data_IF_578480913974
#
_entry.id   IF_578480913974
#
_cell.length_a   1.000
_cell.length_b   1.000
_cell.length_c   1.000
_cell.angle_alpha   90.00
_cell.angle_beta   90.00
_cell.angle_gamma   90.00
#
_symmetry.space_group_name_H-M   'P 1'
#
loop_
_entity.id
_entity.type
_entity.pdbx_description
1 polymer ?
#
# COMPACT_ATOMS: atom_id res chain seq x y z
N UNK A 1 -21.34 -1.53 10.66
CA UNK A 1 -19.65 -0.71 10.05
C UNK A 1 -19.70 -1.70 8.94
N UNK A 2 -19.61 -0.53 7.52
CA UNK A 2 -19.26 -1.16 6.52
C UNK A 2 -17.68 -0.62 5.96
N UNK A 3 -17.44 -1.97 5.66
CA UNK A 3 -16.15 -2.58 5.65
C UNK A 3 -15.90 -2.29 3.80
N UNK A 4 -15.13 -1.04 2.91
CA UNK A 4 -15.04 -1.01 1.88
C UNK A 4 -13.64 -1.45 1.89
N UNK A 5 -13.01 -1.95 0.45
CA UNK A 5 -11.86 -2.22 -0.08
C UNK A 5 -11.66 -1.63 -1.39
N UNK A 6 -9.76 -1.28 -1.56
CA UNK A 6 -9.82 -0.77 -3.02
C UNK A 6 -8.11 -1.33 -2.86
N UNK A 7 -7.23 -0.98 -4.19
CA UNK A 7 -5.98 -1.08 -4.41
C UNK A 7 -5.35 0.56 -4.33
N UNK A 8 -4.05 0.31 -3.86
CA UNK A 8 -3.51 1.36 -3.66
C UNK A 8 -2.83 1.49 -5.57
N UNK A 9 -2.34 3.19 -5.73
CA UNK A 9 -1.66 2.77 -7.28
C UNK A 9 -0.55 1.63 -7.61
N UNK A 10 -0.23 1.39 -6.51
CA UNK A 10 0.92 0.19 -6.71
C UNK A 10 0.71 -1.39 -6.25
N UNK A 11 -1.04 -1.59 -6.37
CA UNK A 11 -1.60 -2.80 -6.52
C UNK A 11 -1.81 -3.44 -4.87
N UNK A 12 -0.91 -2.74 -3.93
CA UNK A 12 -1.32 -3.22 -2.80
C UNK A 12 -2.54 -3.27 -1.73
N UNK A 13 -3.21 -4.25 -1.40
CA UNK A 13 -4.52 -4.29 -0.59
C UNK A 13 -4.62 -2.98 0.55
N UNK A 14 -5.85 -2.26 0.17
CA UNK A 14 -6.39 -1.31 1.39
C UNK A 14 -7.31 -1.15 1.83
N UNK A 15 -7.98 -0.95 2.77
CA UNK A 15 -9.18 -1.14 3.60
C UNK A 15 -10.02 0.28 3.83
N UNK A 16 -10.97 0.51 3.57
CA UNK A 16 -11.31 1.87 4.22
C UNK A 16 -12.72 1.31 5.35
N UNK A 17 -12.61 2.17 6.43
CA UNK A 17 -13.54 2.22 7.49
C UNK A 17 -13.43 3.43 8.07
N UNK A 18 -14.55 4.22 8.03
CA UNK A 18 -14.74 5.02 8.70
C UNK A 18 -14.08 6.79 8.38
N UNK A 19 -14.20 6.57 6.93
CA UNK A 19 -13.40 7.71 6.34
C UNK A 19 -11.93 7.93 6.80
N UNK A 20 -11.01 6.66 6.81
CA UNK A 20 -9.86 5.91 6.65
C UNK A 20 -9.15 5.30 6.05
N UNK A 21 -8.27 5.09 5.46
CA UNK A 21 -7.50 3.84 4.77
C UNK A 21 -6.63 3.67 5.42
N UNK A 22 -6.63 2.07 5.15
CA UNK A 22 -5.25 1.09 5.89
C UNK A 22 -4.74 0.41 4.49
N UNK A 23 -3.31 0.10 4.72
CA UNK A 23 -2.80 -0.48 3.96
C UNK A 23 -2.77 -1.98 4.86
N UNK A 24 -2.72 -3.16 3.86
CA UNK A 24 -2.51 -4.43 4.39
C UNK A 24 -1.35 -4.28 4.93
N UNK A 25 -0.51 -4.72 5.96
CA UNK A 25 0.39 -4.96 6.68
C UNK A 25 0.88 -6.69 6.90
N UNK A 26 -0.31 -7.42 7.25
CA UNK A 26 0.39 -8.72 7.01
C UNK A 26 -0.88 -9.48 7.27
N UNK A 27 -1.34 -11.01 6.61
CA UNK A 27 -1.73 -11.93 6.59
C UNK A 27 -1.73 -13.17 7.41
N UNK A 28 -2.28 -13.55 8.33
CA UNK A 28 -1.63 -14.97 8.70
C UNK A 28 -2.67 -15.99 8.03
N UNK A 29 -1.88 -16.97 7.31
CA UNK A 29 -1.98 -17.93 6.44
C UNK A 29 -2.91 -18.82 7.37
N UNK A 30 -2.53 -19.15 8.34
CA UNK A 30 -3.67 -20.33 8.65
C UNK A 30 -5.02 -19.70 9.74
N UNK A 31 -5.20 -18.67 9.82
CA UNK A 31 -6.35 -18.25 10.27
C UNK A 31 -7.39 -17.08 9.32
N UNK A 32 -6.31 -16.53 8.54
CA UNK A 32 -7.45 -15.68 7.14
C UNK A 32 -7.40 -14.47 7.97
N UNK A 33 -6.64 -14.15 8.96
CA UNK A 33 -6.51 -12.86 10.04
C UNK A 33 -5.77 -11.99 9.33
N UNK A 34 -6.14 -10.69 8.75
CA UNK A 34 -5.60 -9.73 8.13
C UNK A 34 -5.46 -8.73 9.10
N UNK A 35 -3.88 -7.89 9.21
CA UNK A 35 -3.89 -6.88 9.93
C UNK A 35 -3.71 -5.60 9.43
N UNK A 36 -4.02 -4.51 9.33
CA UNK A 36 -3.95 -3.33 8.56
C UNK A 36 -3.43 -1.74 9.23
N UNK A 37 -2.93 -1.18 8.86
CA UNK A 37 -1.85 -0.08 9.59
C UNK A 37 -2.30 1.10 8.74
N UNK A 38 -2.58 2.28 9.28
CA UNK A 38 -2.91 3.46 8.80
C UNK A 38 -2.07 3.95 7.66
N UNK A 39 -2.54 4.57 6.50
CA UNK A 39 -1.96 4.93 5.25
C UNK A 39 -0.92 5.57 5.55
N UNK A 40 -1.07 6.33 6.34
CA UNK A 40 0.00 7.50 6.83
C UNK A 40 0.82 7.31 8.46
N UNK A 41 0.87 6.02 8.22
CA UNK A 41 1.94 5.42 9.33
C UNK A 41 3.31 5.88 9.27
N UNK A 42 3.69 5.95 7.57
CA UNK A 42 4.95 6.41 7.63
C UNK A 42 5.64 7.81 8.23
N UNK A 43 4.21 8.24 7.30
CA UNK A 43 4.46 10.05 7.16
C UNK A 43 4.30 10.76 7.90
N UNK A 44 3.14 10.32 8.98
CA UNK A 44 2.38 11.18 10.21
C UNK A 44 2.80 9.90 11.45
N UNK A 45 3.65 9.27 11.79
CA UNK A 45 3.52 8.19 12.75
C UNK A 45 2.76 7.57 13.12
N UNK A 46 1.25 7.61 11.99
CA UNK A 46 0.09 7.09 12.73
C UNK A 46 0.24 5.86 13.08
N UNK A 47 -0.78 5.54 14.10
CA UNK A 47 -0.23 4.42 15.13
C UNK A 47 -1.95 3.03 14.53
N UNK A 48 -2.68 4.47 14.30
CA UNK A 48 -3.60 3.23 14.23
C UNK A 48 -3.42 1.92 13.23
N UNK A 49 -4.66 1.25 13.79
CA UNK A 49 -4.70 -0.21 13.20
C UNK A 49 -5.94 -0.80 13.19
N UNK A 50 -5.94 -1.91 12.55
CA UNK A 50 -7.47 -2.45 12.45
C UNK A 50 -6.53 -3.56 11.91
N UNK A 51 -7.71 -4.92 12.20
CA UNK A 51 -7.68 -6.32 12.71
C UNK A 51 -9.09 -7.00 11.79
N UNK A 52 -8.96 -7.70 10.55
CA UNK A 52 -10.34 -8.36 9.99
C UNK A 52 -9.87 -9.61 9.66
N UNK A 53 -10.96 -10.59 9.92
CA UNK A 53 -10.80 -11.94 9.29
C UNK A 53 -12.15 -11.68 7.67
N UNK A 54 -11.85 -11.94 6.60
CA UNK A 54 -12.80 -11.54 5.48
C UNK A 54 -13.27 -10.42 5.45
N UNK A 55 -14.92 -9.96 5.38
CA UNK A 55 -15.07 -8.84 5.59
C UNK A 55 -15.75 -8.97 7.01
N UNK A 56 -15.16 -8.96 7.98
CA UNK A 56 -15.16 -8.94 9.70
C UNK A 56 -14.39 -7.83 10.13
N UNK A 57 -14.50 -6.78 10.56
CA UNK A 57 -13.70 -6.14 11.82
C UNK A 57 -13.75 -7.01 13.00
N UNK A 58 -12.58 -7.31 13.82
CA UNK A 58 -11.89 -8.13 14.79
C UNK A 58 -11.51 -6.67 15.97
N UNK A 59 -10.77 -6.22 15.45
CA UNK A 59 -10.17 -5.36 16.11
C UNK A 59 -9.84 -3.63 15.36
N UNK A 60 -10.19 -2.45 16.47
CA UNK A 60 -9.51 -1.48 15.79
C UNK A 60 -8.86 -0.93 17.27
N UNK A 61 -7.93 -0.26 16.99
CA UNK A 61 -7.38 0.42 18.19
C UNK A 61 -6.17 1.45 17.58
N UNK A 62 -5.72 2.18 18.40
CA UNK A 62 -4.73 3.41 18.40
C UNK A 62 -5.72 5.05 17.35
N UNK A 63 -6.00 5.58 18.01
CA UNK A 63 -6.80 7.02 17.90
C UNK A 63 -5.91 7.33 16.62
N UNK A 64 -6.17 7.83 15.47
CA UNK A 64 -5.25 8.56 14.21
C UNK A 64 -5.09 9.65 15.05
N UNK A 65 -4.09 10.78 14.32
CA UNK A 65 -3.36 11.98 14.51
C UNK A 65 -3.23 12.64 13.30
N UNK A 66 -4.32 12.11 12.62
CA UNK A 66 -4.62 13.01 11.10
C UNK A 66 -6.12 13.25 11.08
N UNK A 67 -6.17 14.26 10.16
CA UNK A 67 -7.57 14.10 9.41
C UNK A 67 -8.11 12.94 8.42
N UNK A 68 -9.71 12.96 8.37
CA UNK A 68 -9.62 11.97 7.36
C UNK A 68 -9.34 11.87 5.90
N UNK A 69 -9.50 10.67 5.05
CA UNK A 69 -8.71 10.60 4.12
C UNK A 69 -10.02 11.03 2.62
N UNK A 70 -10.63 11.79 2.98
CA UNK A 70 -11.91 11.90 2.03
C UNK A 70 -11.01 11.78 0.28
N UNK A 71 -10.34 13.25 0.05
CA UNK A 71 -9.95 13.36 -1.21
C UNK A 71 -8.99 12.15 -1.87
N UNK A 72 -8.70 11.26 -0.73
CA UNK A 72 -7.87 9.84 -1.69
C UNK A 72 -9.30 9.02 -1.93
N UNK A 73 -10.21 8.76 -0.90
CA UNK A 73 -11.48 7.77 -1.03
C UNK A 73 -12.33 8.25 -2.08
N UNK A 74 -12.89 9.82 -2.43
CA UNK A 74 -13.22 10.03 -3.45
C UNK A 74 -12.33 10.00 -5.03
N UNK A 75 -11.33 9.77 -5.18
CA UNK A 75 -10.67 9.64 -6.00
C UNK A 75 -10.73 8.13 -6.49
N UNK A 76 -10.55 7.58 -5.41
CA UNK A 76 -11.52 6.08 -5.65
C UNK A 76 -12.43 5.89 -6.06
N UNK A 77 -13.51 6.86 -5.29
CA UNK A 77 -15.19 6.42 -6.33
C UNK A 77 -14.87 6.85 -7.24
N UNK A 78 -14.34 7.93 -8.29
CA UNK A 78 -14.14 8.12 -9.22
C UNK A 78 -14.03 7.55 -10.21
N UNK A 79 -12.82 6.59 -9.82
CA UNK A 79 -12.35 5.33 -10.76
C UNK A 79 -13.24 4.45 -10.80
N UNK A 80 -14.15 4.40 -9.93
CA UNK A 80 -15.16 2.93 -9.60
C UNK A 80 -13.99 1.79 -8.93
N UNK A 81 -12.78 2.32 -8.32
CA UNK A 81 -12.09 1.00 -7.94
C UNK A 81 -12.46 0.88 -6.30
N UNK A 82 -13.48 0.96 -5.76
CA UNK A 82 -14.12 1.06 -4.56
C UNK A 82 -15.11 -0.59 -4.04
N UNK A 83 -14.81 -1.16 -3.46
CA UNK A 83 -15.56 -2.56 -3.90
C UNK A 83 -16.13 -2.75 -2.15
N UNK A 84 -16.89 -3.67 -2.43
CA UNK A 84 -18.08 -3.98 -0.99
C UNK A 84 -17.60 -4.97 -0.25
N UNK A 85 -16.71 -6.12 -1.38
CA UNK A 85 -16.29 -7.43 -0.26
C UNK A 85 -14.60 -7.62 -0.42
N UNK A 86 -14.20 -8.35 -0.03
CA UNK A 86 -12.37 -8.37 -0.14
C UNK A 86 -11.99 -9.39 -1.68
N UNK A 87 -13.52 -9.77 -1.81
CA UNK A 87 -13.04 -11.21 -3.01
C UNK A 87 -13.12 -10.67 -4.36
N UNK A 88 -14.12 -9.31 -4.39
CA UNK A 88 -13.88 -8.50 -5.81
C UNK A 88 -12.88 -7.92 -5.75
N UNK A 89 -12.02 -7.77 -4.93
CA UNK A 89 -10.71 -6.99 -4.93
C UNK A 89 -9.66 -8.32 -5.73
N UNK A 90 -9.66 -9.11 -5.39
CA UNK A 90 -9.03 -10.26 -5.94
C UNK A 90 -8.90 -10.75 -7.05
N UNK A 91 -10.23 -10.74 -7.72
CA UNK A 91 -10.44 -11.04 -9.15
C UNK A 91 -9.51 -9.41 -10.06
N UNK A 92 -9.18 -8.86 -9.79
CA UNK A 92 -7.96 -7.88 -10.38
C UNK A 92 -7.14 -7.63 -10.62
N UNK A 93 -6.75 -9.02 -9.57
CA UNK A 93 -5.29 -8.75 -9.62
C UNK A 93 -4.75 -9.49 -10.71
N UNK A 94 -5.69 -10.60 -11.06
CA UNK A 94 -5.41 -11.99 -12.27
C UNK A 94 -5.74 -11.60 -13.57
N UNK A 95 -6.33 -10.28 -13.82
CA UNK A 95 -6.62 -9.39 -14.96
C UNK A 95 -5.27 -8.55 -15.50
N UNK A 96 -4.44 -8.66 -16.16
CA UNK A 96 -3.72 -7.71 -16.29
C UNK A 96 -4.06 -6.75 -17.32
N UNK A 97 -3.66 -5.57 -17.22
CA UNK A 97 -4.59 -4.47 -18.12
C UNK A 97 -4.54 -4.64 -19.19
N UNK A 98 -5.63 -4.78 -19.35
CA UNK A 98 -5.37 -4.52 -21.49
C UNK A 98 -5.11 -2.96 -21.80
N UNK A 99 -4.14 -2.65 -22.82
CA UNK A 99 -3.47 -1.97 -23.24
C UNK A 99 -4.59 -1.09 -23.70
N UNK A 100 -4.12 0.45 -23.58
CA UNK A 100 -5.30 1.52 -24.27
C UNK A 100 -4.97 3.06 -23.62
N UNK A 101 -3.20 3.17 -24.37
CA UNK A 101 -3.14 4.72 -24.48
C UNK A 101 -4.17 6.03 -23.70
N UNK A 102 -3.14 6.91 -23.37
CA UNK A 102 -2.72 8.06 -23.59
C UNK A 102 -3.68 9.38 -23.14
N UNK A 103 -3.26 9.88 -22.16
CA UNK A 103 -3.08 11.62 -22.04
C UNK A 103 -1.83 11.64 -21.22
N UNK A 104 -1.13 13.00 -22.23
CA UNK A 104 -0.02 13.83 -21.84
C UNK A 104 0.11 14.01 -20.10
N UNK A 105 1.71 14.35 -20.28
CA UNK A 105 2.26 14.48 -19.55
C UNK A 105 2.50 16.37 -18.70
N UNK A 106 2.43 16.65 -17.70
CA UNK A 106 2.91 17.97 -17.21
C UNK A 106 3.70 17.38 -16.09
N UNK A 107 4.83 18.49 -16.36
CA UNK A 107 6.14 18.53 -15.63
C UNK A 107 6.51 18.99 -14.07
N UNK A 108 7.25 18.39 -13.24
CA UNK A 108 8.30 19.13 -12.43
C UNK A 108 8.25 18.35 -11.24
N UNK A 109 9.45 17.92 -11.12
CA UNK A 109 10.01 17.04 -9.78
C UNK A 109 11.50 16.48 -10.06
N UNK A 110 12.45 17.01 -9.83
CA UNK A 110 13.92 16.14 -9.45
C UNK A 110 13.79 14.85 -9.70
N UNK A 111 14.63 14.45 -10.92
CA UNK A 111 15.67 12.96 -10.67
C UNK A 111 16.69 12.90 -9.60
N UNK A 112 16.59 11.69 -9.01
CA UNK A 112 17.28 11.11 -7.84
C UNK A 112 17.67 9.19 -8.55
N UNK A 113 17.98 9.36 -9.99
CA UNK A 113 19.12 8.01 -9.97
C UNK A 113 18.79 6.60 -9.42
N UNK A 114 17.69 6.48 -10.12
CA UNK A 114 17.48 4.64 -10.43
C UNK A 114 18.60 3.57 -10.72
N UNK A 115 20.01 4.24 -10.80
CA UNK A 115 21.05 3.04 -11.70
C UNK A 115 21.93 2.81 -10.43
N UNK A 116 21.80 3.49 -9.36
CA UNK A 116 23.03 2.50 -8.55
C UNK A 116 22.80 1.49 -7.42
N UNK A 117 21.27 0.99 -7.26
CA UNK A 117 20.90 -0.09 -6.24
C UNK A 117 21.21 -1.26 -7.43
N UNK A 118 21.68 -1.43 -8.68
CA UNK A 118 21.86 -2.71 -9.66
C UNK A 118 23.16 -2.70 -9.48
N UNK A 119 23.83 -2.18 -9.12
CA UNK A 119 25.30 -1.92 -8.72
C UNK A 119 26.18 -2.99 -7.96
N UNK A 120 25.39 -2.66 -6.40
CA UNK A 120 26.35 -3.13 -5.48
C UNK A 120 25.75 -4.90 -5.24
N UNK A 121 24.80 -5.47 -5.95
CA UNK A 121 24.59 -6.86 -6.31
C UNK A 121 25.42 -7.47 -7.04
N UNK A 122 26.41 -6.93 -7.56
CA UNK A 122 27.70 -7.69 -8.61
C UNK A 122 28.76 -7.91 -7.33
N UNK A 123 29.20 -7.49 -6.53
CA UNK A 123 30.16 -7.29 -6.09
C UNK A 123 30.31 -8.96 -5.57
N UNK A 124 31.93 -9.58 -6.02
CA UNK A 124 32.30 -10.61 -5.39
C UNK A 124 32.71 -10.62 -4.20
N UNK A 125 32.82 -11.25 -2.94
CA UNK A 125 33.03 -11.47 -1.82
C UNK A 125 34.47 -10.82 -1.04
N UNK A 126 35.55 -10.71 -2.20
CA UNK A 126 36.73 -10.02 -2.38
C UNK A 126 36.30 -8.60 -2.23
N UNK A 127 35.73 -7.80 -3.20
CA UNK A 127 35.47 -7.06 -2.99
C UNK A 127 34.62 -6.17 -1.94
N UNK A 128 33.65 -7.05 -0.76
CA UNK A 128 33.45 -6.57 0.42
C UNK A 128 34.27 -5.86 1.15
N UNK A 129 35.12 -7.48 1.58
CA UNK A 129 36.77 -7.06 2.68
C UNK A 129 37.66 -6.24 2.25
N UNK A 130 37.78 -5.62 1.09
CA UNK A 130 38.29 -3.97 0.92
C UNK A 130 37.65 -3.02 1.59
N UNK A 131 35.89 -2.79 1.37
CA UNK A 131 35.34 -1.66 1.89
C UNK A 131 35.09 -1.12 3.51
N UNK A 132 35.66 -2.73 4.43
CA UNK A 132 34.91 -2.70 5.92
C UNK A 132 36.88 -1.80 6.14
N UNK A 133 38.02 -2.00 5.40
CA UNK A 133 39.08 -1.51 6.13
C UNK A 133 39.68 0.37 6.37
N UNK A 134 38.34 1.07 5.60
CA UNK A 134 38.70 2.06 5.04
C UNK A 134 38.04 3.33 5.98
N UNK A 135 37.31 2.57 6.92
CA UNK A 135 36.58 3.28 8.25
C UNK A 135 37.26 3.59 9.29
#
# INVERSE_FOLDING_TARGET
>A
MNLQFTVSNRGSLQVILNRYMYNLHSTSRRSGVKRWRCVEYRNKRCQAFLVTKGNVVLNRANLHNHSFHDKKILGKLEKKAIYSTIDDVKGIRDKDPEDGKDTEKDSDGEDLGLQDYNRLESLTDDDKDQISKAI
#
